data_IF_205965933877
#
_entry.id   IF_205965933877
#
_cell.length_a   1.000
_cell.length_b   1.000
_cell.length_c   1.000
_cell.angle_alpha   90.00
_cell.angle_beta   90.00
_cell.angle_gamma   90.00
#
_symmetry.space_group_name_H-M   'P 1'
#
loop_
_entity.id
_entity.type
_entity.pdbx_description
1 polymer ?
#
# COMPACT_ATOMS: atom_id res chain seq x y z
N UNK A 1 0.56 16.66 15.85
CA UNK A 1 1.38 17.81 15.65
C UNK A 1 2.16 17.81 14.28
N UNK A 2 3.03 16.50 13.82
CA UNK A 2 3.46 16.77 12.45
C UNK A 2 2.69 17.29 11.37
N UNK A 3 1.26 16.72 11.46
CA UNK A 3 0.37 17.38 10.12
C UNK A 3 0.26 18.61 10.28
N UNK A 4 0.52 19.37 11.04
CA UNK A 4 0.49 20.44 11.31
C UNK A 4 2.00 21.32 11.23
N UNK A 5 3.10 21.12 11.16
CA UNK A 5 4.25 21.44 10.55
C UNK A 5 4.48 21.27 9.32
N UNK A 6 3.63 20.58 8.31
CA UNK A 6 4.02 20.44 7.35
C UNK A 6 5.52 19.52 6.76
N UNK A 7 5.81 19.18 8.03
CA UNK A 7 7.15 18.13 7.61
C UNK A 7 7.16 17.18 7.17
N UNK A 8 5.80 16.45 6.98
CA UNK A 8 5.79 14.98 6.02
C UNK A 8 5.84 15.51 4.57
N UNK A 9 5.31 16.42 4.03
CA UNK A 9 4.96 17.03 2.59
C UNK A 9 6.58 17.51 1.79
N UNK A 10 7.67 16.47 1.98
CA UNK A 10 8.77 16.55 1.15
C UNK A 10 8.45 16.34 -0.50
N UNK A 11 8.45 17.44 -0.97
CA UNK A 11 7.64 17.33 -2.63
C UNK A 11 8.94 18.43 -3.24
N UNK A 12 10.28 18.82 -2.89
CA UNK A 12 11.03 20.02 -3.57
C UNK A 12 12.42 18.74 -3.36
N UNK A 13 12.90 18.68 -4.30
CA UNK A 13 14.44 18.24 -4.13
C UNK A 13 15.40 18.97 -4.12
N UNK A 14 16.41 18.66 -3.15
CA UNK A 14 17.23 19.39 -2.73
C UNK A 14 18.31 19.79 -4.07
N UNK A 15 18.39 21.14 -4.43
CA UNK A 15 19.67 21.34 -5.43
C UNK A 15 21.00 20.96 -5.27
N UNK A 16 21.40 20.76 -3.95
CA UNK A 16 22.42 20.78 -3.39
C UNK A 16 23.14 19.08 -3.04
N UNK A 17 22.29 18.52 -3.38
CA UNK A 17 22.70 16.99 -3.07
C UNK A 17 21.78 16.21 -4.52
N UNK A 18 23.51 16.03 -5.25
CA UNK A 18 23.38 15.35 -6.61
C UNK A 18 23.74 14.14 -6.30
N UNK A 19 23.66 13.47 -4.97
CA UNK A 19 23.95 12.15 -4.46
C UNK A 19 22.99 11.55 -3.54
N UNK A 20 22.22 11.81 -2.74
CA UNK A 20 21.29 11.07 -2.15
C UNK A 20 19.76 11.13 -2.73
N UNK A 21 19.86 12.32 -3.49
CA UNK A 21 17.92 12.54 -3.85
C UNK A 21 17.35 13.39 -2.56
N UNK A 22 17.92 13.84 -2.15
CA UNK A 22 17.23 14.71 -0.59
C UNK A 22 15.73 15.24 -1.02
N UNK A 23 14.81 15.21 -0.73
CA UNK A 23 13.74 15.56 -0.78
C UNK A 23 13.50 16.83 0.58
N UNK A 24 12.81 17.47 0.27
CA UNK A 24 12.82 18.64 1.36
C UNK A 24 11.31 18.98 1.34
N UNK A 25 10.45 19.29 2.54
CA UNK A 25 9.58 19.57 3.01
C UNK A 25 9.45 21.12 3.17
N UNK A 26 7.95 21.87 2.82
CA UNK A 26 7.72 23.52 2.46
C UNK A 26 8.29 24.25 3.38
N UNK A 27 7.89 23.56 4.97
CA UNK A 27 7.93 23.68 6.17
C UNK A 27 9.45 23.62 7.40
N UNK A 28 10.07 22.76 6.69
CA UNK A 28 11.30 22.35 7.23
C UNK A 28 12.39 23.44 7.38
N UNK A 29 12.59 24.16 9.14
CA UNK A 29 13.49 25.25 8.66
C UNK A 29 14.92 24.98 8.11
N UNK A 30 15.21 24.21 7.71
CA UNK A 30 16.89 23.89 6.82
C UNK A 30 15.90 23.83 5.36
N UNK A 31 14.91 24.19 4.98
CA UNK A 31 14.64 23.67 3.56
C UNK A 31 15.30 25.51 3.06
N UNK A 32 14.97 26.46 3.73
CA UNK A 32 14.82 27.49 3.65
C UNK A 32 16.03 27.92 3.49
N UNK A 33 17.19 27.35 3.36
CA UNK A 33 18.64 27.60 3.47
C UNK A 33 19.00 26.67 2.46
N UNK A 34 18.36 25.13 1.94
CA UNK A 34 18.71 24.69 1.13
C UNK A 34 18.01 24.69 -0.21
N UNK A 35 16.76 25.57 -0.32
CA UNK A 35 15.92 25.68 -1.34
C UNK A 35 16.42 27.21 -1.42
N UNK A 36 17.08 28.18 -1.02
CA UNK A 36 17.32 30.03 -0.97
C UNK A 36 18.55 29.60 -1.44
N UNK A 37 19.61 28.60 -1.43
CA UNK A 37 20.74 28.59 -2.16
C UNK A 37 20.60 29.82 -3.11
N UNK A 38 21.47 30.40 -3.32
CA UNK A 38 21.59 31.40 -4.10
C UNK A 38 20.46 32.53 -4.79
N UNK A 39 19.34 32.74 -4.56
CA UNK A 39 18.67 33.52 -5.03
C UNK A 39 18.47 34.35 -4.69
N UNK A 40 18.89 35.64 -3.91
CA UNK A 40 19.19 36.63 -3.42
C UNK A 40 20.44 37.61 -4.55
N UNK A 41 19.63 37.57 -5.54
CA UNK A 41 21.03 38.56 -6.30
C UNK A 41 20.63 39.81 -6.42
N UNK A 42 21.14 40.84 -5.68
CA UNK A 42 21.01 42.20 -5.27
C UNK A 42 21.04 43.21 -6.38
N UNK A 43 21.30 42.52 -7.30
CA UNK A 43 21.21 43.69 -8.42
C UNK A 43 19.98 43.72 -9.71
N UNK A 44 18.90 43.76 -9.21
CA UNK A 44 17.55 43.75 -10.07
C UNK A 44 18.15 43.99 -11.63
N UNK A 45 18.56 43.30 -12.58
CA UNK A 45 18.06 43.41 -13.62
C UNK A 45 16.94 42.03 -14.30
N UNK A 46 15.96 41.94 -14.37
CA UNK A 46 15.23 41.27 -14.93
C UNK A 46 15.10 40.42 -16.28
N UNK A 47 15.53 38.92 -16.08
CA UNK A 47 15.52 37.96 -16.97
C UNK A 47 14.33 37.20 -16.26
N UNK A 48 13.37 36.98 -16.55
CA UNK A 48 12.55 36.12 -15.92
C UNK A 48 12.86 34.84 -15.94
N UNK A 49 14.02 34.32 -15.55
CA UNK A 49 14.51 33.32 -15.72
C UNK A 49 13.96 31.78 -14.91
N UNK A 50 12.93 30.75 -15.01
CA UNK A 50 12.47 30.06 -14.03
C UNK A 50 12.76 29.19 -13.62
N UNK A 51 14.90 28.67 -13.91
CA UNK A 51 15.82 28.47 -13.68
C UNK A 51 16.10 29.10 -11.78
N UNK A 52 15.77 30.18 -11.65
CA UNK A 52 15.92 31.50 -10.59
C UNK A 52 14.56 31.11 -9.47
N UNK A 53 13.54 30.70 -9.97
CA UNK A 53 12.57 30.77 -9.14
C UNK A 53 12.53 29.53 -7.83
N UNK A 54 12.33 30.41 -6.67
CA UNK A 54 12.08 29.60 -5.64
C UNK A 54 11.58 28.72 -5.67
N UNK A 55 11.17 27.19 -5.30
CA UNK A 55 10.21 26.56 -4.91
C UNK A 55 9.10 27.00 -4.14
N UNK A 56 9.46 27.10 -3.08
CA UNK A 56 8.99 28.13 -1.88
C UNK A 56 7.84 29.15 -2.50
N UNK A 57 8.10 30.11 -3.30
CA UNK A 57 7.21 31.14 -4.09
C UNK A 57 6.41 30.36 -5.02
N UNK A 58 6.95 29.10 -5.56
CA UNK A 58 5.89 29.04 -6.50
C UNK A 58 4.72 28.17 -5.55
N UNK A 59 5.45 27.61 -4.75
CA UNK A 59 3.82 26.36 -4.49
C UNK A 59 3.04 27.24 -3.66
N UNK A 60 4.04 28.27 -2.91
CA UNK A 60 2.56 29.44 -2.19
C UNK A 60 2.20 30.46 -2.92
N UNK A 61 2.31 30.90 -4.40
CA UNK A 61 1.99 31.15 -5.32
C UNK A 61 0.54 30.40 -5.90
N UNK A 62 0.67 28.42 -5.76
CA UNK A 62 -0.31 28.04 -6.09
C UNK A 62 -1.18 27.44 -5.34
N UNK A 63 -0.97 27.82 -3.87
CA UNK A 63 -1.85 28.25 -2.70
C UNK A 63 -3.17 28.94 -2.90
N UNK A 64 -2.32 30.38 -3.45
CA UNK A 64 -3.08 31.49 -3.27
C UNK A 64 -4.12 31.01 -4.50
N UNK A 65 -3.54 30.78 -5.70
CA UNK A 65 -4.45 30.82 -6.88
C UNK A 65 -5.43 29.59 -6.51
N UNK A 66 -5.31 28.65 -5.85
CA UNK A 66 -6.02 27.90 -5.25
C UNK A 66 -7.75 28.30 -4.31
N UNK A 67 -7.10 29.14 -3.25
CA UNK A 67 -8.15 30.11 -2.44
C UNK A 67 -8.32 31.27 -3.08
N UNK A 68 -8.36 31.69 -4.49
CA UNK A 68 -9.19 32.15 -5.25
C UNK A 68 -9.81 31.77 -6.00
N UNK A 69 -9.62 30.27 -6.08
CA UNK A 69 -10.81 29.74 -7.15
C UNK A 69 -10.11 30.06 -8.71
N UNK A 70 -8.77 30.53 -8.86
CA UNK A 70 -7.95 30.26 -9.66
C UNK A 70 -7.54 29.27 -10.43
N UNK A 71 -8.40 28.00 -10.76
CA UNK A 71 -7.74 26.60 -10.68
C UNK A 71 -6.56 26.78 -12.29
N UNK A 72 -7.44 26.95 -13.64
CA UNK A 72 -5.96 27.10 -14.60
C UNK A 72 -5.06 28.29 -14.47
N UNK A 73 -4.84 28.92 -13.30
CA UNK A 73 -3.56 29.60 -13.06
C UNK A 73 -2.64 28.85 -12.02
N UNK A 74 -3.54 27.95 -11.29
CA UNK A 74 -3.16 26.96 -10.38
C UNK A 74 -2.45 25.51 -11.22
N UNK A 75 -3.27 25.64 -12.15
CA UNK A 75 -2.84 24.28 -13.11
C UNK A 75 -0.79 24.51 -13.33
N UNK A 76 -0.97 25.83 -14.34
CA UNK A 76 0.30 26.27 -15.06
C UNK A 76 0.96 26.33 -14.08
N UNK A 77 0.94 27.06 -12.64
CA UNK A 77 1.64 26.80 -11.56
C UNK A 77 2.74 24.95 -11.32
N UNK A 78 1.62 24.63 -11.03
CA UNK A 78 1.62 22.80 -10.79
C UNK A 78 2.48 22.24 -12.17
N UNK A 79 2.55 22.38 -13.50
CA UNK A 79 3.34 22.43 -14.56
C UNK A 79 4.68 23.14 -14.34
N UNK A 80 4.72 23.88 -14.02
CA UNK A 80 5.86 24.78 -13.34
C UNK A 80 6.95 23.81 -12.37
N UNK A 81 6.05 23.86 -11.82
CA UNK A 81 6.71 22.68 -10.37
C UNK A 81 7.13 21.24 -10.50
N UNK A 82 6.14 20.68 -11.42
CA UNK A 82 6.41 19.38 -11.86
C UNK A 82 7.78 19.30 -13.07
N UNK A 83 7.94 20.10 -14.23
CA UNK A 83 8.77 20.19 -14.74
C UNK A 83 10.29 20.97 -13.95
N UNK A 84 10.25 21.46 -12.78
CA UNK A 84 11.35 21.83 -12.19
C UNK A 84 11.69 20.38 -11.01
N UNK A 85 10.64 19.82 -10.66
CA UNK A 85 11.01 18.65 -9.71
C UNK A 85 11.76 17.15 -10.98
N UNK A 86 11.41 17.20 -12.27
CA UNK A 86 11.79 16.58 -13.43
C UNK A 86 13.32 17.40 -13.35
N UNK A 87 13.52 18.16 -13.75
CA UNK A 87 15.09 19.18 -13.91
C UNK A 87 15.74 18.75 -12.82
N UNK A 88 15.57 18.77 -11.68
CA UNK A 88 16.73 18.07 -10.61
C UNK A 88 16.56 17.30 -10.04
N UNK A 89 16.00 16.71 -10.17
CA UNK A 89 15.77 14.69 -9.65
C UNK A 89 16.72 13.71 -10.81
N UNK A 90 16.87 12.79 -10.46
CA UNK A 90 17.54 11.94 -11.34
C UNK A 90 16.26 11.10 -11.70
N UNK A 91 16.38 10.82 -12.84
CA UNK A 91 15.14 10.14 -13.64
C UNK A 91 14.68 9.05 -13.12
N UNK A 92 15.71 8.34 -12.98
CA UNK A 92 15.25 6.99 -12.24
C UNK A 92 14.41 6.91 -10.61
N UNK A 93 14.67 8.18 -10.14
CA UNK A 93 13.93 8.45 -8.77
C UNK A 93 12.39 8.61 -9.18
N UNK A 94 12.02 9.56 -10.45
CA UNK A 94 10.77 9.46 -10.10
C UNK A 94 10.20 8.63 -11.30
N UNK A 95 8.47 8.42 -9.88
CA UNK A 95 8.08 7.23 -10.56
C UNK A 95 7.35 7.37 -12.47
N UNK A 96 7.35 6.66 -12.99
CA UNK A 96 6.46 6.65 -14.37
C UNK A 96 4.70 6.65 -13.98
N UNK A 97 4.25 7.48 -15.47
CA UNK A 97 3.14 7.92 -14.80
C UNK A 97 2.20 6.03 -14.81
N UNK A 98 2.46 5.64 -15.66
CA UNK A 98 1.61 3.90 -15.14
C UNK A 98 2.25 3.75 -13.88
N UNK A 99 3.18 4.05 -12.94
CA UNK A 99 3.44 3.55 -12.04
C UNK A 99 2.32 4.56 -10.87
N UNK A 100 2.01 5.56 -11.08
CA UNK A 100 1.69 6.47 -10.19
C UNK A 100 0.04 6.01 -10.35
N UNK A 101 -0.71 5.90 -11.81
CA UNK A 101 -1.88 5.57 -11.89
C UNK A 101 -2.24 4.19 -11.35
N UNK A 102 -1.17 3.03 -11.22
CA UNK A 102 -1.04 1.92 -10.40
C UNK A 102 -1.66 1.92 -8.57
N UNK A 103 -0.55 3.31 -8.25
CA UNK A 103 -0.59 3.11 -7.17
C UNK A 103 -1.94 4.02 -6.26
N UNK A 104 -2.40 5.27 -7.22
CA UNK A 104 -3.85 5.84 -6.91
C UNK A 104 -4.72 4.52 -7.41
N UNK A 105 -5.04 3.71 -7.67
CA UNK A 105 -5.73 2.29 -8.05
C UNK A 105 -5.23 1.88 -6.97
N UNK A 106 -4.19 1.28 -6.59
CA UNK A 106 -4.11 0.48 -5.60
C UNK A 106 -4.96 1.23 -4.10
N UNK A 107 -4.51 2.71 -3.55
CA UNK A 107 -4.90 2.81 -2.65
C UNK A 107 -6.90 3.00 -2.82
N UNK A 108 -7.21 3.36 -3.81
CA UNK A 108 -8.35 3.42 -4.30
C UNK A 108 -9.35 2.15 -3.45
N UNK A 109 -8.79 0.95 -4.32
CA UNK A 109 -9.66 -0.21 -4.38
C UNK A 109 -9.45 -1.02 -3.13
N UNK A 110 -8.81 -0.37 -1.83
CA UNK A 110 -8.86 -0.73 -0.91
C UNK A 110 -8.53 -2.61 -0.40
N UNK A 111 -7.81 -2.78 -1.62
CA UNK A 111 -7.90 -4.62 -1.92
C UNK A 111 -7.65 -5.46 0.01
N UNK A 112 -7.19 -5.17 0.65
CA UNK A 112 -6.81 -6.13 1.99
C UNK A 112 -7.69 -5.48 3.05
N UNK A 113 -9.16 -4.76 2.45
CA UNK A 113 -10.09 -4.48 3.53
C UNK A 113 -11.01 -5.37 3.02
N UNK A 114 -11.02 -5.39 1.39
CA UNK A 114 -11.57 -6.59 0.78
C UNK A 114 -11.68 -7.75 0.89
N UNK A 115 -10.20 -8.29 1.40
CA UNK A 115 -9.87 -9.39 1.69
C UNK A 115 -10.57 -10.09 2.82
N UNK A 116 -10.29 -8.80 3.74
CA UNK A 116 -11.00 -9.26 4.95
C UNK A 116 -11.79 -9.31 5.68
N UNK A 117 -13.12 -8.45 4.39
CA UNK A 117 -14.43 -8.81 4.45
C UNK A 117 -14.70 -10.06 3.82
N UNK A 118 -14.26 -10.72 2.37
CA UNK A 118 -14.22 -11.73 2.05
C UNK A 118 -13.91 -12.78 2.63
N UNK A 119 -12.48 -13.04 3.31
CA UNK A 119 -12.55 -14.21 4.54
C UNK A 119 -13.48 -14.38 5.93
N UNK A 120 -14.00 -12.99 6.25
CA UNK A 120 -14.97 -12.81 6.97
C UNK A 120 -16.32 -13.77 6.64
N UNK A 121 -16.79 -13.31 5.55
CA UNK A 121 -18.12 -13.90 5.33
C UNK A 121 -17.73 -15.77 4.95
N UNK A 122 -16.82 -15.87 4.09
CA UNK A 122 -16.85 -17.04 3.81
C UNK A 122 -16.19 -18.23 5.21
N UNK A 123 -15.43 -17.54 6.54
CA UNK A 123 -15.83 -18.76 7.24
C UNK A 123 -16.94 -18.73 8.09
N UNK A 124 -17.88 -17.73 8.22
CA UNK A 124 -19.28 -17.61 8.37
C UNK A 124 -20.01 -18.76 7.99
N UNK A 125 -19.86 -18.66 6.66
CA UNK A 125 -20.60 -19.71 5.75
C UNK A 125 -19.86 -21.08 5.72
N UNK A 126 -18.75 -21.48 5.67
CA UNK A 126 -18.21 -22.13 5.76
C UNK A 126 -18.42 -23.23 6.87
N UNK A 127 -18.41 -22.32 8.05
CA UNK A 127 -18.68 -23.19 9.38
C UNK A 127 -20.13 -23.38 9.63
N UNK A 128 -20.86 -22.70 9.47
CA UNK A 128 -22.53 -22.82 9.09
C UNK A 128 -22.65 -23.99 8.25
N UNK A 129 -21.98 -24.15 7.35
CA UNK A 129 -21.84 -25.77 6.48
C UNK A 129 -21.33 -27.11 7.15
N UNK A 130 -20.21 -26.42 7.68
CA UNK A 130 -19.77 -27.49 8.54
C UNK A 130 -20.38 -27.99 9.60
N UNK A 131 -21.46 -26.99 10.22
CA UNK A 131 -22.35 -27.32 11.19
C UNK A 131 -23.06 -28.22 10.88
N UNK A 132 -24.01 -27.62 9.71
CA UNK A 132 -25.21 -29.04 9.05
C UNK A 132 -24.83 -29.83 8.99
N UNK A 133 -23.49 -30.22 8.26
CA UNK A 133 -22.95 -31.73 8.03
C UNK A 133 -23.19 -32.46 9.14
N UNK A 134 -22.16 -32.22 10.36
CA UNK A 134 -21.77 -32.91 11.21
C UNK A 134 -23.55 -32.81 11.89
N UNK A 135 -24.48 -32.37 12.20
CA UNK A 135 -25.59 -31.85 12.80
C UNK A 135 -26.60 -33.35 12.05
N UNK A 136 -26.43 -33.49 10.27
CA UNK A 136 -27.21 -34.24 9.96
C UNK A 136 -26.50 -35.47 9.44
N UNK A 137 -25.61 -35.50 9.72
CA UNK A 137 -24.61 -36.41 9.34
C UNK A 137 -25.48 -37.71 9.60
N UNK A 138 -26.15 -38.83 10.86
CA UNK A 138 -26.98 -39.59 10.80
C UNK A 138 -28.37 -39.74 9.69
N UNK A 139 -28.42 -38.74 9.39
CA UNK A 139 -30.14 -38.56 8.05
C UNK A 139 -29.30 -39.29 6.88
N UNK A 140 -29.31 -40.32 6.19
CA UNK A 140 -28.48 -40.68 5.36
C UNK A 140 -29.34 -40.65 3.93
N UNK A 141 -30.06 -39.66 3.68
CA UNK A 141 -30.79 -39.82 2.06
C UNK A 141 -29.89 -39.40 1.29
N UNK A 142 -29.68 -40.12 -0.22
CA UNK A 142 -28.85 -39.53 -1.57
C UNK A 142 -29.13 -38.10 -1.96
N UNK A 143 -30.08 -37.51 -2.17
CA UNK A 143 -30.53 -36.15 -1.97
C UNK A 143 -30.02 -35.03 -0.92
N UNK A 144 -29.81 -35.54 0.62
CA UNK A 144 -29.18 -34.43 1.47
C UNK A 144 -27.66 -34.20 1.13
N UNK A 145 -27.11 -35.59 0.79
CA UNK A 145 -25.59 -35.55 0.76
C UNK A 145 -24.79 -34.59 -0.88
N UNK A 146 -26.12 -34.42 -1.63
CA UNK A 146 -25.66 -33.76 -2.73
C UNK A 146 -25.83 -32.23 -2.47
N UNK A 147 -27.18 -31.84 -1.55
CA UNK A 147 -27.41 -30.41 -0.89
C UNK A 147 -26.23 -29.89 -0.31
N UNK A 148 -25.37 -30.51 0.20
CA UNK A 148 -24.75 -30.14 1.06
C UNK A 148 -22.90 -30.03 0.43
N UNK A 149 -23.06 -30.92 -0.84
CA UNK A 149 -21.43 -30.91 -1.10
C UNK A 149 -21.78 -29.65 -2.25
N UNK A 150 -22.90 -29.81 -3.25
CA UNK A 150 -22.27 -28.16 -4.26
C UNK A 150 -22.49 -26.94 -3.50
N UNK A 151 -22.86 -26.55 -2.25
CA UNK A 151 -22.72 -24.90 -1.86
C UNK A 151 -21.03 -25.75 -1.36
N UNK A 152 -20.96 -26.52 -0.57
CA UNK A 152 -19.52 -26.53 -0.28
C UNK A 152 -18.22 -26.30 -1.60
N UNK A 153 -18.57 -26.64 -2.48
CA UNK A 153 -17.96 -26.66 -3.43
C UNK A 153 -17.65 -25.35 -3.92
N UNK A 154 -18.67 -24.96 -4.39
CA UNK A 154 -18.84 -23.67 -4.55
C UNK A 154 -17.63 -21.91 -3.04
N UNK A 155 -18.37 -22.70 -2.38
CA UNK A 155 -17.96 -21.50 -1.18
C UNK A 155 -15.95 -22.22 -1.27
N UNK A 156 -15.52 -23.08 -1.94
CA UNK A 156 -14.03 -23.29 -1.80
C UNK A 156 -13.65 -22.96 -3.02
N UNK A 157 -14.07 -22.75 -4.05
CA UNK A 157 -13.91 -21.91 -5.02
C UNK A 157 -13.81 -20.57 -4.77
N UNK A 158 -14.97 -20.06 -4.08
CA UNK A 158 -14.81 -18.53 -3.42
C UNK A 158 -13.61 -18.49 -2.80
N UNK A 159 -13.19 -19.48 -1.53
CA UNK A 159 -12.06 -19.25 -1.56
C UNK A 159 -11.12 -18.98 -2.27
N UNK A 160 -11.05 -19.72 -3.08
CA UNK A 160 -9.71 -19.46 -3.99
C UNK A 160 -9.87 -18.46 -4.34
N UNK A 161 -10.96 -17.70 -4.49
CA UNK A 161 -10.84 -16.39 -5.46
C UNK A 161 -10.55 -15.48 -4.30
N UNK A 162 -11.09 -15.25 -3.28
CA UNK A 162 -10.41 -14.33 -2.38
C UNK A 162 -9.05 -14.65 -1.70
N UNK A 163 -8.17 -15.65 -2.21
CA UNK A 163 -7.23 -15.99 -1.57
C UNK A 163 -6.27 -15.53 -3.26
N UNK A 164 -6.68 -15.85 -4.24
CA UNK A 164 -5.86 -14.67 -5.88
C UNK A 164 -6.22 -13.75 -5.78
N UNK A 165 -6.99 -12.81 -4.99
CA UNK A 165 -7.43 -11.76 -4.78
C UNK A 165 -6.25 -10.86 -4.02
N UNK A 166 -6.31 -11.76 -2.55
CA UNK A 166 -5.47 -11.39 -1.71
C UNK A 166 -3.57 -11.27 -2.72
N UNK A 167 -3.28 -12.42 -3.13
CA UNK A 167 -2.13 -12.40 -3.81
C UNK A 167 -1.92 -11.47 -4.52
N UNK A 168 -2.83 -11.05 -5.57
CA UNK A 168 -2.88 -9.75 -6.42
C UNK A 168 -2.40 -8.55 -5.75
N UNK A 169 -2.89 -8.52 -4.30
CA UNK A 169 -2.61 -7.41 -3.26
C UNK A 169 -1.23 -7.33 -3.17
N UNK A 170 -0.89 -8.33 -2.71
CA UNK A 170 0.61 -8.58 -2.09
C UNK A 170 1.16 -8.12 -3.49
N UNK A 171 1.22 -9.00 -4.74
CA UNK A 171 1.83 -8.81 -5.73
C UNK A 171 2.29 -7.17 -6.21
N UNK A 172 1.11 -6.60 -6.63
CA UNK A 172 1.17 -5.01 -6.44
C UNK A 172 1.83 -4.48 -5.51
N UNK A 173 1.47 -4.40 -4.34
CA UNK A 173 1.92 -4.03 -3.29
C UNK A 173 3.87 -4.13 -3.63
N UNK A 174 3.97 -5.37 -3.71
CA UNK A 174 6.13 -5.40 -4.19
C UNK A 174 6.59 -4.89 -5.61
N UNK A 175 5.57 -4.55 -6.44
CA UNK A 175 5.36 -3.91 -7.69
C UNK A 175 5.86 -2.43 -7.51
N UNK A 176 4.84 -2.31 -6.56
CA UNK A 176 4.84 -0.47 -6.12
C UNK A 176 6.25 -0.09 -5.35
N UNK A 177 6.32 -1.07 -4.46
CA UNK A 177 7.34 -0.71 -3.27
C UNK A 177 9.01 -1.64 -3.86
N UNK A 178 8.94 -2.13 -4.89
CA UNK A 178 10.44 -2.23 -5.12
C UNK A 178 10.96 -3.13 -3.98
N UNK A 179 10.23 -3.87 -3.54
CA UNK A 179 11.18 -5.01 -2.31
C UNK A 179 9.44 -5.97 -1.72
N UNK A 180 10.06 -6.82 -1.36
CA UNK A 180 9.33 -7.92 -0.73
C UNK A 180 7.87 -7.07 0.54
N UNK A 181 6.70 -7.58 0.18
CA UNK A 181 5.82 -6.79 1.12
C UNK A 181 5.66 -7.96 2.60
N UNK A 182 6.97 -7.36 3.28
CA UNK A 182 7.19 -8.07 4.96
C UNK A 182 8.15 -6.96 5.59
N UNK A 183 7.77 -5.63 4.98
CA UNK A 183 9.35 -4.58 5.56
C UNK A 183 8.54 -3.90 6.71
N UNK A 184 7.27 -3.93 7.14
CA UNK A 184 6.73 -3.48 8.60
C UNK A 184 5.84 -4.54 9.06
N UNK A 185 5.09 -3.84 10.44
CA UNK A 185 4.11 -4.90 10.96
C UNK A 185 3.20 -5.24 10.28
N UNK A 186 2.41 -4.25 9.22
CA UNK A 186 1.45 -4.27 8.51
C UNK A 186 1.59 -5.45 7.64
N UNK A 187 2.56 -5.06 6.64
CA UNK A 187 2.91 -6.22 5.72
C UNK A 187 3.44 -7.23 6.09
N UNK A 188 3.84 -7.51 7.41
CA UNK A 188 3.77 -8.90 7.51
C UNK A 188 3.00 -10.03 8.26
N UNK A 189 1.78 -8.94 9.19
CA UNK A 189 0.11 -9.42 9.57
C UNK A 189 -0.01 -10.22 7.85
N UNK A 190 -0.26 -8.71 6.81
CA UNK A 190 -1.09 -9.62 5.62
C UNK A 190 -0.13 -10.51 5.04
N UNK A 191 1.12 -10.94 5.12
CA UNK A 191 1.74 -12.29 4.35
C UNK A 191 1.49 -12.93 5.33
N UNK A 192 1.45 -13.06 6.79
CA UNK A 192 0.92 -14.38 7.76
C UNK A 192 -0.61 -14.76 7.06
N UNK A 193 -1.23 -13.66 6.91
CA UNK A 193 -2.66 -14.07 6.69
C UNK A 193 -2.62 -14.57 5.27
N UNK A 194 -2.11 -14.40 4.52
CA UNK A 194 -2.18 -15.48 3.30
C UNK A 194 -1.30 -16.80 3.14
N UNK A 195 -0.14 -16.60 4.19
CA UNK A 195 0.55 -18.47 4.26
C UNK A 195 -0.84 -18.54 5.11
N UNK A 196 -1.28 -18.31 6.10
CA UNK A 196 -2.99 -19.02 6.76
C UNK A 196 -3.36 -19.25 5.47
N UNK A 197 -4.14 -18.95 4.41
CA UNK A 197 -4.62 -19.19 3.63
C UNK A 197 -4.16 -19.81 2.67
N UNK A 198 -2.75 -20.70 2.08
CA UNK A 198 -2.48 -21.04 1.22
C UNK A 198 -2.67 -22.54 2.48
N UNK A 199 -1.90 -22.03 3.50
CA UNK A 199 -2.28 -23.54 4.52
C UNK A 199 -3.35 -23.92 4.22
N UNK A 200 -4.73 -23.52 4.46
CA UNK A 200 -5.84 -23.68 4.49
C UNK A 200 -6.51 -24.45 3.09
N UNK A 201 -5.82 -23.91 1.72
CA UNK A 201 -5.94 -24.77 0.27
C UNK A 201 -4.95 -26.14 0.18
N UNK A 202 -4.07 -25.91 0.92
CA UNK A 202 -3.41 -27.45 1.12
C UNK A 202 -4.10 -28.62 1.75
N UNK A 203 -4.40 -28.27 2.92
CA UNK A 203 -5.36 -29.37 4.13
C UNK A 203 -6.75 -29.23 4.13
N UNK A 204 -7.28 -28.67 3.16
CA UNK A 204 -8.69 -28.46 2.62
C UNK A 204 -9.28 -30.04 2.29
N UNK A 205 -8.42 -30.28 1.44
CA UNK A 205 -8.47 -32.14 1.06
C UNK A 205 -8.65 -32.98 2.24
N UNK A 206 -7.96 -32.96 3.66
CA UNK A 206 -8.22 -33.49 4.64
C UNK A 206 -9.62 -32.90 5.38
N UNK A 207 -9.92 -32.13 5.67
CA UNK A 207 -11.01 -31.49 6.32
C UNK A 207 -11.67 -30.41 6.06
N UNK A 208 -13.39 -30.68 5.81
CA UNK A 208 -13.63 -29.03 5.65
C UNK A 208 -13.85 -28.05 6.17
N UNK A 209 -13.62 -28.16 7.67
CA UNK A 209 -13.38 -27.70 9.18
C UNK A 209 -12.30 -26.88 9.08
N UNK A 210 -11.07 -27.24 8.81
CA UNK A 210 -9.40 -26.56 7.97
C UNK A 210 -9.90 -25.49 7.36
N UNK A 211 -10.77 -25.78 6.35
CA UNK A 211 -11.26 -23.90 5.10
C UNK A 211 -11.44 -23.05 6.13
N UNK A 212 -12.37 -23.58 6.71
CA UNK A 212 -13.83 -22.50 8.19
C UNK A 212 -12.64 -21.87 8.86
N UNK A 213 -11.76 -23.28 9.51
CA UNK A 213 -10.58 -22.05 10.77
C UNK A 213 -9.43 -21.43 9.79
N UNK A 214 -8.98 -21.95 8.85
CA UNK A 214 -8.14 -21.02 8.07
C UNK A 214 -8.73 -19.24 7.85
N UNK A 215 -9.88 -19.32 7.47
CA UNK A 215 -10.49 -18.20 6.98
C UNK A 215 -10.96 -16.96 7.80
N UNK A 216 -11.17 -18.06 9.20
CA UNK A 216 -11.37 -17.10 10.47
C UNK A 216 -9.94 -16.59 10.78
N UNK A 217 -8.96 -17.37 10.94
CA UNK A 217 -7.88 -17.45 11.91
C UNK A 217 -6.98 -16.13 10.61
N UNK A 218 -7.11 -16.22 8.95
CA UNK A 218 -7.19 -15.43 8.21
C UNK A 218 -7.48 -13.83 8.18
N UNK A 219 -8.73 -13.67 8.62
CA UNK A 219 -9.81 -12.71 8.85
C UNK A 219 -9.29 -12.25 10.34
N UNK A 220 -9.11 -12.98 10.90
CA UNK A 220 -8.91 -12.04 12.54
C UNK A 220 -6.90 -11.40 12.39
N UNK A 221 -6.42 -11.92 11.45
CA UNK A 221 -4.53 -11.16 11.07
C UNK A 221 -4.92 -9.92 10.49
N UNK A 222 -5.77 -10.21 9.79
CA UNK A 222 -6.00 -8.74 8.33
C UNK A 222 -6.58 -8.09 9.15
N UNK A 223 -7.74 -7.93 10.78
CA UNK A 223 -8.43 -7.99 10.94
C UNK A 223 -7.65 -6.54 12.02
N UNK A 224 -6.33 -7.16 12.62
CA UNK A 224 -5.75 -6.95 13.56
C UNK A 224 -4.55 -5.80 12.50
N UNK A 225 -4.42 -6.26 11.42
CA UNK A 225 -2.84 -5.35 11.07
C UNK A 225 -4.00 -3.89 10.53
N UNK A 226 -5.29 -3.90 10.33
CA UNK A 226 -6.09 -2.96 9.84
C UNK A 226 -6.66 -1.61 11.03
N UNK A 227 -5.85 -1.99 12.16
CA UNK A 227 -6.44 -1.59 13.38
C UNK A 227 -4.91 -0.14 13.46
N UNK A 228 -5.34 1.03 14.12
CA UNK A 228 -4.91 2.09 13.97
C UNK A 228 -3.89 2.23 14.49
N UNK A 229 -2.65 1.25 14.93
CA UNK A 229 -1.65 1.55 15.20
C UNK A 229 -0.63 0.80 14.14
N UNK A 230 -1.32 0.45 13.47
CA UNK A 230 -0.37 -0.35 12.28
C UNK A 230 -0.22 0.65 10.90
N UNK A 231 0.70 1.18 10.42
CA UNK A 231 0.86 1.96 9.28
C UNK A 231 0.38 0.89 7.74
N UNK A 232 -0.26 1.58 6.87
CA UNK A 232 -0.93 0.35 5.76
C UNK A 232 -0.03 1.21 4.51
N UNK A 233 0.74 2.64 4.41
CA UNK A 233 1.37 3.46 3.71
C UNK A 233 2.34 2.13 2.92
N UNK A 234 2.61 2.76 1.91
CA UNK A 234 3.98 2.04 0.89
C UNK A 234 5.42 2.88 1.51
N UNK A 235 5.96 2.24 2.39
CA UNK A 235 6.69 2.80 2.61
C UNK A 235 8.31 2.03 2.02
N UNK A 236 9.55 2.94 2.12
CA UNK A 236 10.90 2.27 1.73
C UNK A 236 11.44 1.18 2.50
N UNK A 237 11.73 0.39 2.15
CA UNK A 237 12.87 -0.46 2.77
C UNK A 237 13.88 -0.06 3.77
N UNK A 238 13.76 -0.56 4.88
CA UNK A 238 14.82 0.06 6.03
C UNK A 238 15.94 -0.80 5.42
N UNK A 239 17.05 -0.13 5.68
CA UNK A 239 18.60 -0.40 5.09
C UNK A 239 18.77 -1.58 5.92
N UNK A 240 18.74 -2.20 6.67
CA UNK A 240 18.70 -3.47 7.66
C UNK A 240 18.26 -4.98 6.74
N UNK A 241 16.94 -4.81 6.22
CA UNK A 241 16.69 -5.28 5.13
C UNK A 241 16.86 -5.48 4.04
N UNK A 242 17.91 -4.77 3.47
CA UNK A 242 18.31 -4.98 2.23
C UNK A 242 19.02 -6.13 1.81
N UNK A 243 19.08 -7.13 2.87
CA UNK A 243 19.77 -9.05 2.55
C UNK A 243 18.78 -9.72 2.27
N UNK A 244 19.18 -10.46 1.08
CA UNK A 244 18.65 -10.95 0.74
C UNK A 244 18.69 -12.68 0.96
N UNK A 245 19.56 -13.12 2.08
CA UNK A 245 19.11 -14.32 2.95
C UNK A 245 18.10 -13.27 4.24
N UNK A 246 18.50 -12.61 4.36
CA UNK A 246 17.71 -12.30 5.87
C UNK A 246 16.07 -11.79 5.41
N UNK A 247 16.06 -11.90 3.91
CA UNK A 247 14.40 -11.50 3.62
C UNK A 247 13.68 -13.19 3.57
N UNK A 248 14.72 -14.21 3.19
CA UNK A 248 13.99 -15.34 3.04
C UNK A 248 14.04 -15.92 4.68
N UNK A 249 14.66 -15.60 5.59
CA UNK A 249 14.90 -15.91 6.53
C UNK A 249 13.39 -15.42 7.35
N UNK A 250 13.46 -14.00 7.39
CA UNK A 250 12.44 -13.36 7.83
C UNK A 250 11.15 -14.63 6.92
N UNK A 251 10.79 -14.42 5.83
CA UNK A 251 9.14 -14.36 5.53
C UNK A 251 9.36 -16.36 6.34
N UNK A 252 10.16 -17.15 6.11
CA UNK A 252 10.08 -18.34 6.79
C UNK A 252 10.15 -18.18 8.06
N UNK A 253 10.63 -18.05 8.78
CA UNK A 253 9.54 -17.14 10.47
C UNK A 253 8.64 -17.23 10.46
N UNK A 254 7.91 -15.84 9.62
CA UNK A 254 6.90 -15.13 9.77
C UNK A 254 5.74 -16.18 9.27
N UNK A 255 5.99 -17.15 8.01
CA UNK A 255 4.84 -18.24 8.04
C UNK A 255 4.84 -19.03 9.08
N UNK A 256 6.05 -19.38 9.42
CA UNK A 256 6.23 -21.06 10.65
C UNK A 256 5.12 -20.61 11.98
N UNK A 257 5.15 -19.19 12.34
CA UNK A 257 4.01 -18.67 13.63
C UNK A 257 2.28 -19.17 13.40
#
# INVERSE_FOLDING_TARGET
YMAQSGEFLRIFPSRNDSLNNEWVAFMDKHARDKLSGEYLNPNGKESFDLSNVSFLTLFTQYMIFLQKEEYKSADNVLDVIINLQRKYTDPKSIPSEAQLDLEISYNKSAIFKNVEKGYKYLCLFLLALALTEALISDRSTSVFKWGVKTPLMLFTLLFVGVFLYHTYGLVIRWYLTGHAPWSNGYEALVFIAWGTGLSGLIFSKFSKITLAGTAFVAYLIIMTAGHENMDPQLTNLVPVLKSYWLIIHVACITTSY
#
